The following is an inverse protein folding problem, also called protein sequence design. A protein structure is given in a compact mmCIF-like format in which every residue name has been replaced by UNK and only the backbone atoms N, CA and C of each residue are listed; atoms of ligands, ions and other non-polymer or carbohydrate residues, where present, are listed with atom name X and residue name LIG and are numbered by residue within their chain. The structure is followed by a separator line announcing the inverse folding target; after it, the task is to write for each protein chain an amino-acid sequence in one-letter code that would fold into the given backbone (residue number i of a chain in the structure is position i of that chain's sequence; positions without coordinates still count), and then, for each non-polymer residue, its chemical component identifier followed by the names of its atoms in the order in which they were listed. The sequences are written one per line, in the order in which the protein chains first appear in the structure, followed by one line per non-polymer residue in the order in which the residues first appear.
data_IF_990801797468
#
_entry.id   IF_990801797468
#
_cell.length_a   1.000
_cell.length_b   1.000
_cell.length_c   1.000
_cell.angle_alpha   90.00
_cell.angle_beta   90.00
_cell.angle_gamma   90.00
#
_symmetry.space_group_name_H-M   'P 1'
#
loop_
_entity.id
_entity.type
_entity.pdbx_description
1 polymer ?
#
# COMPACT_ATOMS: atom_id res chain seq x y z
N UNK A 1 10.39 33.00 -16.61
CA UNK A 1 11.95 32.41 -16.42
C UNK A 1 11.73 30.91 -15.92
N UNK A 2 11.87 29.85 -16.32
CA UNK A 2 11.54 28.59 -15.76
C UNK A 2 13.61 28.12 -15.51
N UNK A 3 14.15 28.51 -14.07
CA UNK A 3 14.81 27.92 -13.98
C UNK A 3 15.14 26.86 -13.42
N UNK A 4 16.61 26.07 -13.87
CA UNK A 4 17.20 24.75 -13.19
C UNK A 4 17.70 24.84 -12.01
N UNK A 5 16.65 23.88 -10.92
CA UNK A 5 16.87 23.63 -9.33
C UNK A 5 17.73 22.94 -9.07
N UNK A 6 18.26 21.87 -10.27
CA UNK A 6 19.44 20.99 -9.64
C UNK A 6 19.22 20.24 -10.42
N UNK A 7 20.37 18.88 -10.51
CA UNK A 7 20.73 17.93 -11.23
C UNK A 7 19.38 16.95 -12.00
N UNK A 8 19.64 16.37 -13.30
CA UNK A 8 18.19 15.50 -13.27
C UNK A 8 18.39 14.62 -12.08
N UNK A 9 17.39 13.70 -11.94
CA UNK A 9 17.54 12.91 -11.27
C UNK A 9 17.51 11.73 -11.80
N UNK A 10 18.81 10.95 -11.78
CA UNK A 10 19.22 9.74 -12.54
C UNK A 10 18.95 8.59 -11.83
N UNK A 11 19.01 7.47 -12.45
CA UNK A 11 18.89 5.91 -11.57
C UNK A 11 17.45 5.50 -11.91
N UNK A 12 16.27 6.22 -12.08
CA UNK A 12 15.50 5.40 -12.19
C UNK A 12 15.08 5.27 -13.68
N UNK A 13 14.81 3.65 -14.05
CA UNK A 13 14.46 3.43 -14.93
C UNK A 13 13.07 3.41 -15.22
N UNK A 14 12.84 4.57 -15.94
CA UNK A 14 11.24 4.61 -16.16
C UNK A 14 10.75 3.41 -16.83
N UNK A 15 9.48 2.42 -16.04
CA UNK A 15 8.86 1.57 -16.48
C UNK A 15 7.71 2.46 -17.53
N UNK A 16 7.63 2.15 -18.89
CA UNK A 16 6.48 3.10 -19.21
C UNK A 16 4.90 2.05 -19.76
N UNK A 17 5.33 0.73 -19.05
CA UNK A 17 4.59 -0.04 -19.57
C UNK A 17 3.15 -0.27 -18.38
N UNK A 18 2.10 -0.94 -18.41
CA UNK A 18 0.93 -0.95 -18.06
C UNK A 18 1.50 -1.46 -16.26
N UNK A 19 2.55 -2.41 -16.79
CA UNK A 19 2.76 -2.83 -15.31
C UNK A 19 3.90 -2.48 -14.23
N UNK A 20 3.44 -1.99 -13.34
CA UNK A 20 5.08 -1.47 -12.32
C UNK A 20 5.54 -2.48 -11.48
N UNK A 21 6.49 -2.49 -11.22
CA UNK A 21 7.15 -3.31 -9.84
C UNK A 21 7.38 -2.17 -9.10
N UNK A 22 6.67 -2.28 -7.54
CA UNK A 22 7.32 -1.84 -6.51
C UNK A 22 8.46 -2.02 -6.17
N UNK A 23 8.99 -1.80 -5.33
CA UNK A 23 10.34 -2.41 -4.57
C UNK A 23 9.33 -2.44 -2.68
N UNK A 24 9.40 -2.96 -1.73
CA UNK A 24 8.68 -3.45 -0.57
C UNK A 24 9.21 -3.95 -0.05
N UNK A 25 9.58 -3.72 1.45
CA UNK A 25 9.93 -4.46 2.13
C UNK A 25 8.84 -6.00 2.38
N UNK A 26 9.56 -7.26 2.59
CA UNK A 26 9.27 -8.63 3.18
C UNK A 26 9.69 -9.35 4.19
N UNK A 27 9.35 -10.57 4.73
CA UNK A 27 9.98 -10.98 6.16
C UNK A 27 11.66 -10.48 5.65
N UNK A 28 11.85 -10.99 7.01
CA UNK A 28 13.09 -10.76 7.52
C UNK A 28 13.91 -9.47 6.62
N UNK A 29 13.15 -8.55 6.16
CA UNK A 29 14.12 -7.45 5.84
C UNK A 29 14.20 -7.32 3.99
N UNK A 30 13.98 -8.53 3.55
CA UNK A 30 14.49 -8.94 1.91
C UNK A 30 13.52 -8.28 1.49
N UNK A 31 14.06 -7.36 0.42
CA UNK A 31 13.24 -6.85 -0.52
C UNK A 31 12.48 -6.89 -1.24
N UNK A 32 11.32 -6.81 -1.67
CA UNK A 32 10.54 -7.72 -2.44
C UNK A 32 9.71 -7.39 -3.48
N UNK A 33 9.52 -7.19 -5.10
CA UNK A 33 9.07 -6.99 -5.98
C UNK A 33 7.56 -7.02 -5.85
N UNK A 34 6.49 -6.65 -5.53
CA UNK A 34 5.59 -6.03 -5.60
C UNK A 34 4.76 -5.84 -6.86
N UNK A 35 4.17 -6.49 -7.44
CA UNK A 35 3.36 -5.98 -9.02
C UNK A 35 2.29 -5.63 -8.89
N UNK A 36 1.80 -4.16 -9.92
CA UNK A 36 0.90 -3.89 -9.71
C UNK A 36 0.41 -3.13 -11.06
N UNK A 37 -0.77 -2.77 -11.83
CA UNK A 37 -1.34 -1.79 -12.48
C UNK A 37 -1.04 -0.35 -12.19
N UNK A 38 -0.33 0.23 -13.24
CA UNK A 38 -0.48 1.28 -13.41
C UNK A 38 -1.47 2.32 -13.40
N UNK A 39 -2.15 2.92 -12.61
CA UNK A 39 -3.46 4.00 -12.54
C UNK A 39 -2.96 5.12 -12.16
N UNK A 40 -1.68 5.67 -12.40
CA UNK A 40 -1.56 7.22 -12.86
C UNK A 40 -0.50 7.15 -14.08
N UNK A 41 -0.58 8.73 -14.23
CA UNK A 41 0.26 8.97 -15.22
C UNK A 41 1.73 8.43 -15.04
N UNK A 42 2.30 8.52 -16.27
CA UNK A 42 4.35 8.34 -15.66
C UNK A 42 4.75 9.65 -15.40
N UNK A 43 5.66 9.90 -14.41
CA UNK A 43 6.58 10.81 -13.72
C UNK A 43 5.52 11.52 -12.77
N UNK A 44 4.47 11.25 -12.57
CA UNK A 44 3.43 11.26 -11.50
C UNK A 44 4.02 11.43 -10.20
N UNK A 45 5.04 10.64 -10.06
CA UNK A 45 5.62 11.12 -8.50
C UNK A 45 6.78 12.81 -8.44
N UNK A 46 6.71 12.88 -9.74
CA UNK A 46 7.30 14.41 -9.55
C UNK A 46 6.67 15.28 -9.15
N UNK A 47 5.10 14.93 -9.45
CA UNK A 47 4.07 16.18 -9.21
C UNK A 47 3.46 15.91 -7.33
N UNK A 48 3.87 14.90 -6.97
CA UNK A 48 3.32 14.85 -5.29
C UNK A 48 3.50 16.43 -4.54
N UNK A 49 4.93 16.90 -4.59
CA UNK A 49 4.98 17.86 -3.34
C UNK A 49 3.80 19.07 -3.77
N UNK A 50 4.05 19.51 -5.37
CA UNK A 50 3.00 20.41 -5.72
C UNK A 50 1.77 19.83 -5.77
N UNK A 51 1.13 18.67 -5.44
CA UNK A 51 -0.14 18.32 -5.47
C UNK A 51 -0.36 18.55 -3.57
N UNK A 52 0.57 18.12 -2.68
CA UNK A 52 0.40 18.55 -1.16
C UNK A 52 0.31 19.67 -1.43
N UNK A 53 0.91 21.18 -2.07
CA UNK A 53 0.74 21.96 -1.72
C UNK A 53 -0.63 23.01 -2.41
N UNK A 54 -0.82 22.12 -3.56
CA UNK A 54 -2.29 22.50 -4.00
C UNK A 54 -3.56 21.91 -3.15
N UNK A 55 -3.32 20.57 -2.83
CA UNK A 55 -4.82 20.38 -2.37
C UNK A 55 -4.62 19.98 -0.89
N UNK A 56 -5.53 20.66 -0.13
CA UNK A 56 -5.80 20.13 1.32
C UNK A 56 -6.06 18.94 1.21
N UNK A 57 -5.23 18.03 2.21
CA UNK A 57 -6.18 16.71 2.53
C UNK A 57 -7.65 16.63 3.00
N UNK A 58 -8.23 15.94 2.18
CA UNK A 58 -9.24 15.59 2.81
C UNK A 58 -9.52 14.39 3.85
N UNK A 59 -10.45 13.98 4.25
CA UNK A 59 -10.78 13.17 5.39
C UNK A 59 -10.10 11.90 5.21
N UNK A 60 -8.86 11.35 5.66
CA UNK A 60 -8.86 9.79 5.36
C UNK A 60 -7.10 10.08 4.71
N UNK A 61 -6.51 11.28 4.63
CA UNK A 61 -5.56 11.56 3.62
C UNK A 61 -5.35 11.51 2.29
N UNK A 62 -6.20 11.58 1.71
CA UNK A 62 -6.41 11.53 0.09
C UNK A 62 -6.19 12.97 -0.23
N UNK A 63 -5.71 13.19 -1.51
CA UNK A 63 -6.20 14.39 -2.21
C UNK A 63 -7.22 14.38 -3.14
N UNK A 64 -8.30 15.45 -2.64
CA UNK A 64 -9.34 15.56 -3.82
C UNK A 64 -8.76 15.85 -5.33
N UNK A 65 -9.43 15.03 -6.03
CA UNK A 65 -8.91 14.78 -7.69
C UNK A 65 -8.28 14.98 -8.00
N UNK A 66 -7.30 14.21 -7.36
CA UNK A 66 -5.73 13.81 -8.30
C UNK A 66 -5.68 13.65 -9.63
N UNK A 67 -5.09 14.66 -10.57
CA UNK A 67 -5.05 14.60 -11.63
C UNK A 67 -4.18 13.52 -12.48
N UNK A 68 -3.34 13.11 -11.14
CA UNK A 68 -2.17 12.25 -11.54
C UNK A 68 -2.87 10.52 -12.27
N UNK A 69 -4.17 10.32 -11.48
CA UNK A 69 -5.04 9.23 -11.49
C UNK A 69 -5.57 9.45 -13.50
N UNK A 70 -5.11 8.18 -13.78
CA UNK A 70 -5.88 8.13 -15.40
C UNK A 70 -7.36 8.09 -15.19
N UNK A 71 -8.24 7.77 -16.65
CA UNK A 71 -9.51 7.69 -16.34
C UNK A 71 -9.89 6.34 -16.19
N UNK A 72 -8.84 5.58 -17.13
CA UNK A 72 -8.48 4.16 -17.14
C UNK A 72 -8.35 3.41 -15.53
N UNK A 73 -7.40 4.34 -14.86
CA UNK A 73 -6.77 3.90 -13.49
C UNK A 73 -8.13 4.28 -12.40
N UNK A 74 -8.64 5.23 -12.54
CA UNK A 74 -10.06 5.55 -11.91
C UNK A 74 -11.21 4.52 -11.50
N UNK A 75 -11.16 3.97 -13.01
CA UNK A 75 -12.28 2.69 -13.13
C UNK A 75 -11.33 1.70 -12.36
N UNK A 76 -10.10 1.53 -12.62
CA UNK A 76 -8.89 0.13 -12.52
C UNK A 76 -9.06 -0.09 -10.73
N UNK A 77 -8.95 1.00 -9.92
CA UNK A 77 -9.15 1.11 -8.62
C UNK A 77 -10.42 0.62 -8.40
N UNK A 78 -11.81 1.41 -8.74
CA UNK A 78 -12.80 1.33 -8.38
C UNK A 78 -13.22 -0.07 -8.50
N UNK A 79 -12.77 -0.73 -9.47
CA UNK A 79 -12.90 -2.36 -9.44
C UNK A 79 -11.59 -3.09 -9.11
N UNK A 80 -10.98 -2.64 -8.07
CA UNK A 80 -9.72 -3.63 -7.58
C UNK A 80 -8.91 -4.45 -9.34
N UNK A 81 -9.27 -3.95 -10.13
CA UNK A 81 -7.97 -4.62 -11.17
C UNK A 81 -6.99 -3.98 -11.08
N UNK A 82 -6.08 -3.24 -10.07
CA UNK A 82 -5.22 -2.71 -10.27
C UNK A 82 -3.85 -3.91 -9.46
N UNK A 83 -4.56 -4.89 -8.54
CA UNK A 83 -4.17 -5.15 -7.41
C UNK A 83 -3.89 -6.93 -8.28
N UNK A 84 -4.52 -7.00 -9.27
CA UNK A 84 -4.53 -7.94 -10.16
C UNK A 84 -3.06 -9.01 -10.58
N UNK A 85 -2.21 -8.54 -10.71
CA UNK A 85 -0.95 -8.79 -10.94
C UNK A 85 -0.42 -8.76 -9.34
N UNK A 86 -0.87 -8.49 -8.65
CA UNK A 86 -0.27 -9.25 -7.29
C UNK A 86 -0.76 -10.12 -6.92
N UNK A 87 -1.72 -10.99 -7.35
CA UNK A 87 -1.57 -12.50 -7.03
C UNK A 87 -0.56 -13.27 -7.70
N UNK A 88 0.10 -12.80 -8.59
CA UNK A 88 1.66 -13.53 -9.23
C UNK A 88 2.51 -13.34 -7.91
N UNK A 89 2.54 -12.68 -7.20
CA UNK A 89 3.20 -12.60 -5.67
C UNK A 89 2.86 -13.70 -4.70
N UNK A 90 1.36 -13.55 -4.75
CA UNK A 90 1.40 -14.57 -3.89
C UNK A 90 1.33 -16.01 -4.10
N UNK A 91 1.22 -16.65 -5.92
CA UNK A 91 1.52 -17.98 -6.33
C UNK A 91 2.93 -17.94 -6.20
N UNK A 92 3.59 -16.87 -6.14
CA UNK A 92 5.24 -16.85 -6.04
C UNK A 92 5.37 -17.39 -4.43
N UNK A 93 4.46 -16.62 -3.26
CA UNK A 93 4.65 -16.79 -1.87
C UNK A 93 5.71 -16.03 -1.48
N UNK A 94 6.27 -15.06 -2.23
CA UNK A 94 6.48 -13.33 -1.73
C UNK A 94 5.31 -13.07 -0.48
N UNK A 95 3.94 -12.94 -0.78
CA UNK A 95 3.11 -12.31 0.19
C UNK A 95 1.80 -13.24 0.38
N UNK A 96 1.24 -12.87 1.36
CA UNK A 96 -0.03 -14.07 1.74
C UNK A 96 -1.15 -13.28 1.56
N UNK A 97 -2.33 -13.80 1.56
CA UNK A 97 -3.72 -13.38 1.42
C UNK A 97 -4.21 -12.33 2.55
N UNK A 98 -4.07 -12.35 3.80
CA UNK A 98 -4.48 -11.41 5.14
C UNK A 98 -2.73 -11.04 5.69
N UNK A 99 -2.54 -9.78 5.83
CA UNK A 99 -1.04 -9.42 6.64
C UNK A 99 -1.15 -8.23 6.37
N UNK A 100 0.03 -7.91 7.66
CA UNK A 100 0.35 -6.26 7.13
C UNK A 100 0.82 -6.24 5.82
N UNK A 101 0.50 -4.42 4.84
CA UNK A 101 0.47 -4.38 3.78
C UNK A 101 2.11 -4.11 3.75
N UNK A 102 2.24 -4.32 2.28
CA UNK A 102 3.85 -4.17 2.06
C UNK A 102 4.02 -3.05 1.71
N UNK A 103 4.63 -2.15 2.46
CA UNK A 103 5.25 -0.70 2.56
C UNK A 103 6.89 -0.63 2.07
N UNK A 104 6.99 0.48 1.45
CA UNK A 104 8.54 1.05 1.22
C UNK A 104 9.44 0.73 1.64
N UNK A 105 10.55 0.77 1.80
CA UNK A 105 11.32 1.04 3.13
C UNK A 105 11.31 2.40 3.62
N UNK A 106 11.15 3.46 3.02
CA UNK A 106 10.91 4.95 3.20
C UNK A 106 9.94 4.98 4.50
N UNK A 107 8.73 4.32 3.70
CA UNK A 107 7.52 4.63 4.98
C UNK A 107 7.71 4.03 6.19
N UNK A 108 8.41 2.50 5.86
CA UNK A 108 8.62 2.00 7.23
C UNK A 108 9.37 2.84 8.27
N UNK A 109 10.60 3.51 7.84
CA UNK A 109 11.24 3.70 8.73
C UNK A 109 10.67 5.49 9.64
N UNK A 110 9.32 5.59 9.43
CA UNK A 110 8.06 6.45 9.82
C UNK A 110 7.42 5.70 10.90
N UNK A 111 7.62 4.42 11.26
CA UNK A 111 6.87 3.61 12.41
C UNK A 111 8.22 3.49 13.51
N UNK A 112 7.94 3.16 14.10
CA UNK A 112 8.30 2.94 15.62
C UNK A 112 9.03 1.39 15.35
N UNK A 113 10.31 1.22 16.20
CA UNK A 113 11.18 0.11 15.88
C UNK A 113 10.79 -1.09 16.19
N UNK A 114 9.83 -1.14 16.97
CA UNK A 114 9.04 -2.50 17.54
C UNK A 114 8.32 -2.76 16.39
N UNK A 115 7.66 -2.20 15.96
CA UNK A 115 6.60 -2.60 14.90
C UNK A 115 7.42 -2.89 13.25
N UNK A 116 8.60 -1.67 13.17
CA UNK A 116 9.55 -2.41 12.05
C UNK A 116 9.84 -3.81 11.99
N UNK A 117 10.28 -4.22 13.35
CA UNK A 117 10.90 -5.68 13.65
C UNK A 117 10.00 -6.54 13.49
N UNK A 118 8.31 -6.53 14.48
CA UNK A 118 7.71 -7.13 14.30
C UNK A 118 7.00 -7.65 12.74
N UNK A 119 6.44 -6.23 11.92
CA UNK A 119 6.94 -6.32 10.70
C UNK A 119 7.64 -7.23 9.73
N UNK A 120 8.87 -7.37 10.28
CA UNK A 120 9.53 -8.21 9.14
C UNK A 120 9.90 -9.85 9.82
N UNK A 121 8.97 -9.63 11.00
CA UNK A 121 8.85 -11.28 11.26
C UNK A 121 7.99 -12.37 10.49
N UNK A 122 7.05 -11.24 9.55
CA UNK A 122 6.08 -12.56 9.41
C UNK A 122 6.29 -11.88 7.46
N UNK A 123 4.78 -12.46 6.69
CA UNK A 123 5.09 -12.31 5.61
C UNK A 123 4.26 -10.91 5.33
N UNK A 124 4.12 -10.03 4.64
CA UNK A 124 3.57 -9.10 3.93
C UNK A 124 2.10 -10.12 3.43
N UNK A 125 1.08 -9.24 3.40
CA UNK A 125 -0.25 -9.67 2.71
C UNK A 125 -0.91 -8.95 1.80
N UNK A 126 -2.15 -9.19 0.87
CA UNK A 126 -2.30 -8.60 0.20
C UNK A 126 -3.47 -8.00 0.83
N UNK A 127 -4.53 -8.13 1.82
CA UNK A 127 -5.41 -7.73 2.71
C UNK A 127 -4.75 -7.26 4.27
N UNK A 128 -4.18 -5.95 4.45
CA UNK A 128 -3.91 -5.59 5.43
C UNK A 128 -5.06 -5.62 5.97
N UNK A 129 -5.03 -5.32 8.00
CA UNK A 129 -6.00 -5.40 8.90
C UNK A 129 -6.52 -4.26 9.39
N UNK A 130 -6.27 -2.92 8.84
CA UNK A 130 -6.75 -1.99 8.26
C UNK A 130 -7.86 -2.13 8.00
N UNK A 131 -8.41 -2.92 6.79
CA UNK A 131 -9.75 -3.14 6.09
C UNK A 131 -10.76 -3.82 6.82
N UNK A 132 -10.10 -4.74 8.13
CA UNK A 132 -10.93 -4.75 8.97
C UNK A 132 -11.38 -3.82 10.21
N UNK A 133 -10.15 -3.09 10.62
CA UNK A 133 -10.53 -2.47 11.41
C UNK A 133 -11.03 -0.72 11.13
N UNK A 134 -11.01 -0.43 9.75
CA UNK A 134 -11.12 0.97 9.78
C UNK A 134 -10.47 1.92 10.25
N UNK A 135 -9.18 2.06 10.38
CA UNK A 135 -8.59 3.28 11.63
C UNK A 135 -8.61 4.33 10.45
N UNK A 136 -8.99 6.10 10.80
CA UNK A 136 -8.56 7.32 10.47
C UNK A 136 -7.29 7.66 10.29
N UNK A 137 -6.40 7.41 11.16
CA UNK A 137 -5.20 8.25 11.57
C UNK A 137 -4.43 6.99 11.62
N UNK A 138 -3.16 7.85 11.47
CA UNK A 138 -1.94 7.06 10.95
C UNK A 138 -1.11 6.17 12.64
N UNK A 139 -1.90 6.90 13.47
CA UNK A 139 -1.67 6.34 14.57
C UNK A 139 -2.99 4.75 15.10
N UNK A 140 -3.92 4.97 14.44
CA UNK A 140 -5.03 3.89 14.74
C UNK A 140 -4.71 2.84 13.67
N UNK A 141 -3.92 3.14 12.14
CA UNK A 141 -3.47 2.22 11.36
C UNK A 141 -2.29 1.10 12.71
N UNK A 142 -1.23 2.10 12.84
CA UNK A 142 0.02 1.59 13.35
C UNK A 142 -0.50 0.56 14.85
N UNK A 143 -1.68 0.56 15.30
CA UNK A 143 -2.16 -0.15 16.48
C UNK A 143 -2.88 -1.08 16.12
N UNK A 144 -3.71 -1.14 14.68
CA UNK A 144 -4.11 -2.51 14.28
C UNK A 144 -3.36 -3.41 13.77
N UNK A 145 -2.60 -2.57 13.26
CA UNK A 145 -1.34 -4.13 12.66
C UNK A 145 -0.86 -4.56 13.80
N UNK A 146 -0.31 -3.87 14.97
CA UNK A 146 0.02 -4.27 16.47
C UNK A 146 -0.95 -5.39 17.32
N UNK A 147 -2.28 -5.30 16.92
CA UNK A 147 -3.31 -6.32 17.25
C UNK A 147 -3.31 -7.23 16.96
N UNK A 148 -2.83 -7.30 15.55
CA UNK A 148 -3.06 -8.24 14.51
C UNK A 148 -1.58 -8.93 14.62
N UNK A 149 -0.22 -8.41 14.59
CA UNK A 149 0.44 -9.35 14.61
C UNK A 149 1.00 -9.74 15.71
N UNK A 150 0.49 -9.21 17.20
CA UNK A 150 0.39 -9.61 18.13
C UNK A 150 -0.98 -11.17 18.24
N UNK A 151 -1.91 -10.75 17.91
CA UNK A 151 -3.08 -11.95 17.58
C UNK A 151 -2.47 -12.88 17.08
N UNK A 152 -1.93 -12.67 15.85
CA UNK A 152 -1.15 -13.62 14.98
C UNK A 152 -0.12 -14.35 15.47
N UNK A 153 0.84 -14.17 16.27
CA UNK A 153 1.76 -14.69 17.17
C UNK A 153 1.09 -16.38 17.99
N UNK A 154 -0.27 -15.72 18.58
CA UNK A 154 -0.87 -16.93 19.81
C UNK A 154 -1.70 -17.48 18.60
N UNK A 155 -2.54 -17.52 17.79
CA UNK A 155 -2.87 -17.89 16.51
C UNK A 155 -3.11 -17.60 15.22
N UNK A 156 -2.03 -18.11 14.22
CA UNK A 156 -1.82 -17.52 12.59
C UNK A 156 -3.20 -17.80 12.21
N UNK A 157 -3.37 -19.37 11.84
CA UNK A 157 -4.83 -19.50 11.19
C UNK A 157 -6.09 -18.62 11.82
N UNK A 158 -6.35 -18.86 13.06
CA UNK A 158 -7.32 -18.35 13.34
C UNK A 158 -7.69 -16.58 13.28
N UNK A 159 -6.53 -16.38 13.36
CA UNK A 159 -6.46 -14.27 13.60
C UNK A 159 -6.52 -14.38 11.80
N UNK A 160 -5.83 -14.90 10.95
CA UNK A 160 -5.70 -14.96 9.25
C UNK A 160 -7.28 -15.05 8.48
N UNK A 161 -7.87 -15.79 9.47
CA UNK A 161 -9.39 -16.20 8.59
C UNK A 161 -10.20 -15.10 9.50
N UNK A 162 -10.43 -14.21 10.80
CA UNK A 162 -10.91 -13.65 11.57
C UNK A 162 -10.87 -12.16 10.56
N UNK A 163 -9.43 -11.86 10.11
CA UNK A 163 -9.55 -10.64 9.47
C UNK A 163 -10.02 -11.13 8.06
N UNK A 164 -9.96 -11.52 7.51
CA UNK A 164 -10.39 -11.96 6.14
C UNK A 164 -11.90 -12.09 6.17
N UNK A 165 -12.52 -12.54 7.15
CA UNK A 165 -14.40 -12.17 6.77
C UNK A 165 -14.28 -11.03 7.50
N UNK A 166 -13.83 -10.24 8.09
CA UNK A 166 -14.34 -8.85 8.63
C UNK A 166 -13.77 -7.79 7.32
N UNK A 167 -12.83 -8.21 6.84
CA UNK A 167 -12.61 -7.39 5.69
C UNK A 167 -13.20 -7.67 4.79
N UNK A 168 -13.29 -8.58 4.12
CA UNK A 168 -14.58 -8.98 3.19
C UNK A 168 -15.86 -8.58 3.50
N UNK A 169 -16.39 -8.25 4.60
CA UNK A 169 -17.55 -7.94 4.80
C UNK A 169 -17.48 -6.37 5.13
N UNK A 170 -16.14 -5.77 5.07
CA UNK A 170 -16.13 -4.44 5.37
C UNK A 170 -15.95 -3.72 3.62
N UNK A 171 -15.74 -4.49 2.60
CA UNK A 171 -15.08 -4.50 1.23
C UNK A 171 -16.26 -4.43 1.02
N UNK A 172 -17.53 -5.33 0.93
CA UNK A 172 -18.52 -5.60 0.24
C UNK A 172 -19.74 -4.55 0.86
N UNK A 173 -19.92 -4.30 2.47
CA UNK A 173 -21.08 -3.97 2.79
C UNK A 173 -20.77 -2.19 3.02
N UNK A 174 -19.51 -1.72 3.72
CA UNK A 174 -19.04 -0.54 3.84
C UNK A 174 -18.34 0.23 2.99
N UNK A 175 -18.01 -0.53 1.54
CA UNK A 175 -17.69 0.21 0.59
C UNK A 175 -15.86 0.45 0.87
N UNK A 176 -15.75 0.20 1.75
CA UNK A 176 -14.00 0.17 2.79
C UNK A 176 -13.18 -0.19 0.99
N UNK A 177 -13.14 0.56 0.20
CA UNK A 177 -12.10 0.25 -0.67
C UNK A 177 -10.87 1.66 -0.51
N UNK A 178 -10.14 1.09 -0.75
CA UNK A 178 -8.84 1.96 -1.14
C UNK A 178 -8.68 2.88 -2.37
N UNK A 179 -9.55 3.79 -2.25
CA UNK A 179 -9.69 4.66 -3.44
C UNK A 179 -9.71 6.05 -2.17
#
# INVERSE_FOLDING_TARGET
MVRKTGNPVDGQKPTYGPLIKLNRVGKGGKPIKVLKMRTMHPYSEFLQDYIYQLNKLDDGGKFKNDFRITTSGRIMRKLWLDELPMILNLIRGDIKIVGVRPISKHYLNLYSEELQELRMTVKPGMIPPFYADLPNTLEEIEASELRYLQSYRRNRIGTDLRYFFKAIGNIFFRKARSA
#
